data_IF_900564859061
#
_entry.id   IF_900564859061
#
_cell.length_a   1.000
_cell.length_b   1.000
_cell.length_c   1.000
_cell.angle_alpha   90.00
_cell.angle_beta   90.00
_cell.angle_gamma   90.00
#
_symmetry.space_group_name_H-M   'P 1'
#
loop_
_entity.id
_entity.type
_entity.pdbx_description
1 polymer ?
#
# COMPACT_ATOMS: atom_id res chain seq x y z
N UNK A 1 11.21 19.92 1.35
CA UNK A 1 10.82 18.97 2.22
C UNK A 1 9.24 18.93 1.93
N UNK A 2 8.53 19.28 2.24
CA UNK A 2 7.21 19.12 1.81
C UNK A 2 6.37 19.20 0.57
N UNK A 3 6.95 20.60 -0.27
CA UNK A 3 6.86 21.05 -2.04
C UNK A 3 7.74 19.44 -2.38
N UNK A 4 8.74 19.10 -1.98
CA UNK A 4 9.59 18.53 -2.57
C UNK A 4 9.42 16.40 -2.87
N UNK A 5 8.33 16.40 -1.02
CA UNK A 5 7.34 15.34 -0.63
C UNK A 5 6.23 14.78 -1.80
N UNK A 6 5.72 16.45 -1.92
CA UNK A 6 4.63 16.74 -3.27
C UNK A 6 4.98 15.96 -4.54
N UNK A 7 5.98 17.07 -5.05
CA UNK A 7 6.33 16.68 -6.42
C UNK A 7 6.98 15.59 -6.77
N UNK A 8 7.42 14.74 -5.48
CA UNK A 8 8.05 13.26 -5.62
C UNK A 8 6.82 12.01 -5.13
N UNK A 9 5.83 12.84 -4.70
CA UNK A 9 4.77 11.63 -4.49
C UNK A 9 4.17 11.34 -5.95
N UNK A 10 4.43 12.35 -6.71
CA UNK A 10 3.52 11.88 -8.04
C UNK A 10 4.02 10.74 -8.69
N UNK A 11 5.10 11.02 -9.33
CA UNK A 11 6.14 9.56 -10.24
C UNK A 11 6.06 8.19 -9.30
N UNK A 12 6.58 8.60 -8.09
CA UNK A 12 6.08 7.35 -7.11
C UNK A 12 4.93 6.76 -6.81
N UNK A 13 3.70 7.58 -6.90
CA UNK A 13 2.40 6.92 -6.41
C UNK A 13 2.04 6.45 -7.93
N UNK A 14 2.29 6.98 -8.95
CA UNK A 14 2.16 6.44 -10.39
C UNK A 14 2.38 4.93 -10.47
N UNK A 15 4.41 4.52 -10.59
CA UNK A 15 4.44 3.45 -10.44
C UNK A 15 3.67 2.55 -9.43
N UNK A 16 4.13 2.89 -7.98
CA UNK A 16 3.07 2.28 -7.16
C UNK A 16 1.53 1.94 -7.81
N UNK A 17 0.70 2.67 -8.38
CA UNK A 17 -0.39 2.30 -8.59
C UNK A 17 -0.77 1.27 -9.84
N UNK A 18 0.70 1.39 -10.51
CA UNK A 18 0.47 0.32 -11.88
C UNK A 18 1.53 -0.82 -11.49
N UNK A 19 2.00 -1.35 -10.47
CA UNK A 19 2.22 -2.06 -9.57
C UNK A 19 1.16 -3.06 -8.91
N UNK A 20 0.59 -2.03 -7.64
CA UNK A 20 -0.18 -2.76 -7.28
C UNK A 20 -1.50 -2.97 -7.85
N UNK A 21 -1.87 -2.21 -8.89
CA UNK A 21 -2.84 -2.81 -10.23
C UNK A 21 -2.32 -4.24 -10.64
N UNK A 22 -1.43 -4.03 -10.70
CA UNK A 22 -1.24 -5.54 -11.30
C UNK A 22 -1.17 -6.52 -10.18
N UNK A 23 -1.13 -6.41 -9.11
CA UNK A 23 -0.61 -7.34 -7.99
C UNK A 23 -1.95 -7.61 -7.50
N UNK A 24 -3.05 -6.53 -7.32
CA UNK A 24 -4.62 -6.96 -7.30
C UNK A 24 -5.32 -7.53 -8.03
N UNK A 25 -4.94 -6.80 -9.53
CA UNK A 25 -5.76 -7.20 -11.10
C UNK A 25 -4.94 -8.54 -11.39
N UNK A 26 -4.65 -9.10 -10.53
CA UNK A 26 -4.11 -10.65 -11.09
C UNK A 26 -5.38 -11.81 -10.76
N UNK A 27 -5.79 -12.78 -11.73
CA UNK A 27 -6.55 -13.85 -12.10
C UNK A 27 -6.82 -14.81 -10.38
N UNK A 28 -5.79 -14.90 -9.85
CA UNK A 28 -5.42 -15.54 -8.22
C UNK A 28 -6.06 -14.75 -7.46
N UNK A 29 -5.16 -13.21 -6.76
CA UNK A 29 -6.40 -12.64 -5.71
C UNK A 29 -7.67 -12.05 -6.12
N UNK A 30 -8.28 -11.77 -7.76
CA UNK A 30 -9.11 -10.96 -8.51
C UNK A 30 -10.05 -12.63 -7.57
N UNK A 31 -9.95 -13.70 -7.97
CA UNK A 31 -10.53 -14.59 -7.74
C UNK A 31 -11.00 -14.83 -5.85
N UNK A 32 -9.81 -14.46 -5.06
CA UNK A 32 -9.71 -14.38 -3.80
C UNK A 32 -10.98 -13.57 -2.91
N UNK A 33 -10.67 -12.59 -3.58
CA UNK A 33 -11.54 -11.18 -3.53
C UNK A 33 -13.11 -11.12 -3.48
N UNK A 34 -13.46 -11.64 -5.02
CA UNK A 34 -14.38 -11.99 -5.39
C UNK A 34 -15.66 -13.38 -4.15
N UNK A 35 -14.67 -14.57 -4.18
CA UNK A 35 -15.57 -15.53 -3.48
C UNK A 35 -15.64 -14.61 -1.90
N UNK A 36 -14.32 -14.02 -1.41
CA UNK A 36 -15.19 -12.97 0.43
C UNK A 36 -15.85 -11.94 -0.01
N UNK A 37 -16.27 -11.21 -1.46
CA UNK A 37 -17.34 -10.00 -1.63
C UNK A 37 -18.30 -11.26 -1.52
N UNK A 38 -18.77 -12.18 -2.32
CA UNK A 38 -19.93 -13.37 -2.45
C UNK A 38 -20.59 -14.13 -0.70
N UNK A 39 -19.39 -13.95 -0.16
CA UNK A 39 -19.76 -15.05 1.36
C UNK A 39 -19.58 -14.25 2.47
N UNK A 40 -19.42 -12.73 2.33
CA UNK A 40 -18.73 -11.71 3.87
C UNK A 40 -19.48 -10.90 3.62
N UNK A 41 -19.87 -10.03 5.00
CA UNK A 41 -20.07 -8.59 4.75
C UNK A 41 -19.12 -7.41 5.00
N UNK A 42 -17.88 -8.40 4.82
CA UNK A 42 -16.71 -7.19 5.22
C UNK A 42 -16.06 -6.28 4.11
N UNK A 43 -16.39 -6.96 2.69
CA UNK A 43 -16.04 -6.47 1.67
C UNK A 43 -17.36 -5.22 0.58
N UNK A 44 -16.83 -3.89 0.62
CA UNK A 44 -17.61 -3.16 -0.10
C UNK A 44 -17.49 -3.57 -1.59
N UNK A 45 -18.90 -3.67 -1.72
CA UNK A 45 -19.47 -3.87 -3.26
C UNK A 45 -19.34 -2.26 -3.93
N UNK A 46 -18.70 -2.49 -4.94
CA UNK A 46 -18.77 -1.25 -5.73
C UNK A 46 -19.82 -1.23 -7.12
N UNK A 47 -20.74 -0.55 -7.55
CA UNK A 47 -21.70 -0.17 -8.54
C UNK A 47 -20.77 -0.35 -10.51
N UNK A 48 -19.77 -0.22 -9.59
CA UNK A 48 -18.86 0.33 -11.27
C UNK A 48 -17.29 0.50 -11.06
N UNK A 49 -16.58 -0.55 -11.81
CA UNK A 49 -15.08 -0.93 -11.96
C UNK A 49 -14.09 0.44 -11.88
N UNK A 50 -14.60 1.31 -13.13
CA UNK A 50 -14.17 2.37 -13.07
C UNK A 50 -13.85 3.31 -11.89
N UNK A 51 -14.90 3.88 -11.10
CA UNK A 51 -15.44 4.72 -10.10
C UNK A 51 -14.25 3.81 -8.90
N UNK A 52 -14.23 2.45 -8.71
CA UNK A 52 -13.59 1.87 -7.56
C UNK A 52 -11.74 2.35 -7.83
N UNK A 53 -11.62 2.08 -9.12
CA UNK A 53 -10.21 2.38 -9.77
C UNK A 53 -9.45 3.41 -9.31
N UNK A 54 -10.81 4.85 -9.60
CA UNK A 54 -10.44 6.25 -9.57
C UNK A 54 -10.20 6.62 -7.79
N UNK A 55 -11.17 6.04 -7.23
CA UNK A 55 -11.11 5.84 -5.71
C UNK A 55 -10.04 5.15 -5.31
N UNK A 56 -9.70 4.43 -5.43
CA UNK A 56 -8.64 3.96 -4.97
C UNK A 56 -7.27 4.58 -5.02
N UNK A 57 -6.98 4.90 -6.57
CA UNK A 57 -6.12 5.67 -6.95
C UNK A 57 -5.71 6.91 -6.16
N UNK A 58 -6.92 7.77 -5.61
CA UNK A 58 -6.76 8.85 -4.89
C UNK A 58 -6.55 8.68 -3.56
N UNK A 59 -7.15 6.92 -2.82
CA UNK A 59 -6.72 7.23 -1.60
C UNK A 59 -5.27 6.97 -1.58
N UNK A 60 -4.75 5.73 -2.74
CA UNK A 60 -3.61 5.28 -2.20
C UNK A 60 -2.57 6.65 -2.56
N UNK A 61 -2.87 7.74 -3.20
CA UNK A 61 -2.04 8.99 -3.02
C UNK A 61 -1.98 9.67 -1.93
N UNK A 62 -2.88 9.89 -1.28
CA UNK A 62 -3.23 10.25 0.05
C UNK A 62 -1.64 9.63 1.19
N UNK A 63 -2.26 7.97 0.31
CA UNK A 63 -0.91 7.27 1.61
C UNK A 63 0.84 7.60 1.11
N UNK A 64 1.01 7.23 -0.40
CA UNK A 64 1.80 7.68 -0.95
C UNK A 64 2.76 8.77 -0.44
N UNK A 65 1.69 9.75 -0.74
CA UNK A 65 2.17 11.44 -0.13
C UNK A 65 2.82 11.55 1.78
N UNK A 66 1.81 10.39 2.55
CA UNK A 66 2.25 10.63 4.12
C UNK A 66 3.81 9.43 3.97
N UNK A 67 4.00 8.58 3.25
CA UNK A 67 5.06 7.96 3.18
C UNK A 67 6.37 8.57 2.79
N UNK A 68 6.42 9.15 1.82
CA UNK A 68 6.99 10.07 0.90
C UNK A 68 7.61 11.30 1.81
N UNK A 69 6.70 11.68 2.35
CA UNK A 69 7.34 12.56 3.49
C UNK A 69 7.66 12.08 4.71
N UNK A 70 7.13 11.03 5.50
CA UNK A 70 7.98 10.74 6.27
C UNK A 70 9.39 10.33 6.13
N UNK A 71 9.39 9.80 4.79
CA UNK A 71 10.87 9.13 4.22
C UNK A 71 11.85 10.71 4.17
N UNK A 72 11.37 11.33 3.74
CA UNK A 72 12.24 12.54 3.30
C UNK A 72 12.90 13.41 4.74
N UNK A 73 11.44 13.56 5.80
CA UNK A 73 12.14 13.34 6.90
C UNK A 73 12.97 13.25 7.80
N UNK A 74 13.11 11.39 7.82
CA UNK A 74 14.08 10.70 8.83
C UNK A 74 15.39 10.84 7.50
N UNK A 75 15.46 10.51 6.09
CA UNK A 75 16.38 10.75 5.52
C UNK A 75 17.76 11.41 5.77
N UNK A 76 17.61 12.63 6.26
CA UNK A 76 18.66 12.84 7.25
C UNK A 76 19.73 12.10 8.27
N UNK A 77 19.04 11.49 8.62
CA UNK A 77 19.89 10.39 9.97
C UNK A 77 20.15 9.17 9.35
N UNK A 78 19.24 8.95 8.01
CA UNK A 78 19.27 7.63 7.57
C UNK A 78 19.41 7.50 6.02
N UNK A 79 20.69 8.19 5.48
CA UNK A 79 20.69 7.86 3.73
C UNK A 79 21.29 6.47 3.22
N UNK A 80 21.04 6.02 2.50
CA UNK A 80 21.22 5.23 1.57
C UNK A 80 20.66 3.89 1.93
N UNK A 81 20.62 3.06 0.63
CA UNK A 81 19.90 1.95 0.32
C UNK A 81 19.51 0.90 1.99
N UNK A 82 20.51 0.59 2.47
CA UNK A 82 20.38 -0.26 3.67
C UNK A 82 19.41 0.54 4.50
N UNK A 83 19.59 1.54 4.94
CA UNK A 83 18.84 2.50 5.37
C UNK A 83 17.33 2.74 5.36
N UNK A 84 17.02 2.50 3.53
CA UNK A 84 15.55 3.04 3.45
C UNK A 84 15.20 1.31 2.86
N UNK A 85 15.77 0.06 3.27
CA UNK A 85 15.44 -0.80 3.55
C UNK A 85 14.77 -0.90 4.64
N UNK A 86 15.81 -0.52 5.62
CA UNK A 86 15.12 -0.46 7.28
C UNK A 86 14.40 0.29 7.19
N UNK A 87 13.90 1.22 6.92
CA UNK A 87 12.56 2.14 6.93
C UNK A 87 11.53 1.55 6.14
N UNK A 88 11.62 0.94 5.17
CA UNK A 88 10.71 0.12 4.47
C UNK A 88 10.12 -0.91 5.48
N UNK A 89 10.76 -1.66 5.93
CA UNK A 89 10.56 -2.55 7.23
C UNK A 89 9.23 -2.07 8.47
N UNK A 90 9.77 -0.75 8.72
CA UNK A 90 9.11 -0.30 9.68
C UNK A 90 8.32 0.56 9.12
N UNK A 91 8.13 1.09 7.89
CA UNK A 91 6.61 1.76 7.37
C UNK A 91 5.92 0.14 7.08
N UNK A 92 6.07 -0.79 7.07
CA UNK A 92 5.43 -2.32 6.47
C UNK A 92 5.11 -2.45 8.10
N UNK A 93 5.45 -2.63 8.75
CA UNK A 93 5.47 -2.91 10.13
C UNK A 93 4.09 -2.19 10.31
N UNK A 94 3.72 -1.19 10.68
CA UNK A 94 2.86 0.33 11.00
C UNK A 94 1.95 0.54 9.82
N UNK A 95 1.63 -0.11 8.58
CA UNK A 95 1.11 -0.18 7.64
C UNK A 95 0.20 -1.34 7.69
N UNK A 96 1.21 -3.04 8.06
CA UNK A 96 0.32 -3.98 7.83
C UNK A 96 -0.18 -4.79 9.09
N UNK A 97 0.19 -3.93 10.08
CA UNK A 97 -0.26 -4.34 11.44
C UNK A 97 -1.46 -4.06 12.18
N UNK A 98 -2.04 -2.61 11.44
CA UNK A 98 -3.26 -2.34 11.92
C UNK A 98 -4.49 -3.45 11.55
N UNK A 99 -3.91 -4.48 10.15
CA UNK A 99 -4.93 -5.27 9.35
C UNK A 99 -5.17 -6.85 10.43
N UNK A 100 -3.67 -6.85 11.08
CA UNK A 100 -3.90 -8.21 11.96
C UNK A 100 -4.67 -8.01 12.99
N UNK A 101 -4.47 -6.79 13.45
CA UNK A 101 -5.25 -6.04 14.75
C UNK A 101 -6.55 -6.01 14.66
N UNK A 102 -7.19 -6.00 13.58
CA UNK A 102 -8.08 -6.16 13.29
C UNK A 102 -9.08 -7.50 12.72
N UNK A 103 -8.38 -8.03 12.92
CA UNK A 103 -8.86 -9.59 12.46
C UNK A 103 -8.74 -10.00 13.95
N UNK A 104 -7.11 -9.82 14.48
CA UNK A 104 -7.67 -10.22 16.25
C UNK A 104 -8.65 -9.80 16.40
N UNK A 105 -9.44 -8.59 16.63
CA UNK A 105 -10.73 -7.64 16.91
C UNK A 105 -11.79 -8.68 16.27
N UNK A 106 -11.77 -8.71 14.95
CA UNK A 106 -13.27 -8.90 14.52
C UNK A 106 -12.71 -10.49 13.92
N UNK A 107 -13.50 -11.37 14.42
CA UNK A 107 -13.85 -13.04 13.77
C UNK A 107 -13.84 -13.08 12.17
N UNK A 108 -14.55 -12.65 11.36
CA UNK A 108 -15.03 -12.90 10.07
C UNK A 108 -14.19 -12.13 9.00
N UNK A 109 -12.84 -11.73 9.45
CA UNK A 109 -11.73 -11.56 8.71
C UNK A 109 -11.33 -12.97 7.61
N UNK A 110 -11.54 -12.76 6.78
CA UNK A 110 -10.18 -14.46 5.98
C UNK A 110 -8.94 -13.82 5.72
N UNK A 111 -8.39 -15.39 6.35
CA UNK A 111 -6.89 -15.49 6.69
C UNK A 111 -5.98 -14.99 4.97
N UNK A 112 -6.53 -15.90 3.99
CA UNK A 112 -6.13 -15.49 2.53
C UNK A 112 -6.00 -14.17 2.42
N UNK A 113 -7.17 -13.25 2.55
CA UNK A 113 -6.84 -12.05 2.46
C UNK A 113 -6.19 -11.58 2.73
N UNK A 114 -6.53 -11.36 4.62
CA UNK A 114 -4.81 -10.81 5.08
C UNK A 114 -3.36 -11.27 4.55
N UNK A 115 -3.38 -12.25 4.15
CA UNK A 115 -1.92 -12.60 3.47
C UNK A 115 -1.60 -11.97 2.57
N UNK A 116 -2.15 -12.00 1.44
CA UNK A 116 -2.63 -11.24 0.37
C UNK A 116 -2.33 -9.74 0.61
N UNK A 117 -2.71 -9.06 1.11
CA UNK A 117 -2.70 -7.59 1.74
C UNK A 117 -1.58 -7.35 3.28
N UNK A 118 -1.05 -8.38 3.68
CA UNK A 118 0.46 -8.11 4.42
C UNK A 118 1.77 -8.30 2.80
N UNK A 119 1.62 -9.30 2.12
CA UNK A 119 2.14 -9.14 0.95
C UNK A 119 2.35 -8.27 0.07
N UNK A 120 1.13 -7.90 -0.51
CA UNK A 120 1.11 -6.87 -1.16
C UNK A 120 1.76 -5.53 -0.72
N UNK A 121 1.03 -4.55 0.46
CA UNK A 121 1.27 -4.07 1.53
C UNK A 121 3.00 -3.69 1.32
N UNK A 122 3.41 -5.17 1.93
CA UNK A 122 4.91 -5.14 1.92
C UNK A 122 5.65 -4.60 0.46
N UNK A 123 5.21 -5.38 -0.21
CA UNK A 123 5.66 -4.85 -1.91
C UNK A 123 5.75 -3.77 -2.21
N UNK A 124 4.15 -2.57 -1.78
CA UNK A 124 4.38 -1.61 -2.27
C UNK A 124 4.77 -0.65 -0.93
N UNK A 125 4.90 -0.97 0.23
CA UNK A 125 5.54 0.03 0.81
C UNK A 125 6.96 0.15 0.45
N UNK A 126 7.83 -1.36 0.17
CA UNK A 126 8.96 -0.89 -0.27
C UNK A 126 9.28 -0.33 -1.63
N UNK A 127 8.29 -0.61 -2.42
CA UNK A 127 8.34 0.34 -3.47
C UNK A 127 8.55 1.57 -3.64
N UNK A 128 7.43 2.32 -2.80
CA UNK A 128 7.27 3.23 -2.47
C UNK A 128 8.88 4.29 -1.63
N UNK A 129 9.27 3.26 -1.10
CA UNK A 129 10.77 4.06 -0.33
C UNK A 129 12.06 3.68 -1.13
N UNK A 130 12.24 3.17 -1.57
CA UNK A 130 12.95 2.52 -2.64
C UNK A 130 13.01 3.66 -3.64
N UNK A 131 11.79 3.96 -4.39
CA UNK A 131 11.51 4.62 -5.60
C UNK A 131 11.90 5.94 -5.03
N UNK A 132 11.52 6.80 -3.53
CA UNK A 132 12.31 7.56 -3.25
C UNK A 132 13.07 7.94 -3.28
N UNK A 133 14.07 7.03 -2.52
CA UNK A 133 15.45 6.85 -2.43
C UNK A 133 16.52 7.23 -3.88
N UNK A 134 16.04 6.63 -4.69
CA UNK A 134 16.18 6.52 -6.22
C UNK A 134 16.22 7.87 -6.84
N UNK A 135 14.89 8.40 -6.36
CA UNK A 135 14.80 9.35 -7.52
C UNK A 135 14.91 11.04 -6.84
N UNK A 136 14.60 10.83 -5.02
CA UNK A 136 15.18 12.30 -4.04
C UNK A 136 16.42 12.35 -4.28
#
# INVERSE_FOLDING_TARGET
MIAEALLWSIPVGIIHFAVMGALYGNPFVDKIYMAAQQNGTGVRRWPSKPRYLITQFFGTQVEVIILVAAYLWLRPDTSGMTAALGLGLVFTAIRVYPRFWNMWIQTDYPRNMLAIEAVNGTIGTFLIVVCTELFC
#
